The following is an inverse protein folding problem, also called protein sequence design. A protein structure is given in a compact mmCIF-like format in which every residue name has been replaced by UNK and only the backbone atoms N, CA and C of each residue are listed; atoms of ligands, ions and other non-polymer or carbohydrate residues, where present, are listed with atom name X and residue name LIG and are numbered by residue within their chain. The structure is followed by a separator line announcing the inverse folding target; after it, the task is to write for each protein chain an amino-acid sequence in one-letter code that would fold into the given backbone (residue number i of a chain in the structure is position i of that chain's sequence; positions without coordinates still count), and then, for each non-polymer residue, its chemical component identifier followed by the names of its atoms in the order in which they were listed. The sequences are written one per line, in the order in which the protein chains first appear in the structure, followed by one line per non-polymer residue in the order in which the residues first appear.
data_IF_255461161643
#
_entry.id   IF_255461161643
#
_cell.length_a   1.000
_cell.length_b   1.000
_cell.length_c   1.000
_cell.angle_alpha   90.00
_cell.angle_beta   90.00
_cell.angle_gamma   90.00
#
_symmetry.space_group_name_H-M   'P 1'
#
loop_
_entity.id
_entity.type
_entity.pdbx_description
1 polymer ?
#
# COMPACT_ATOMS: atom_id res chain seq x y z
N UNK A 1 -2.03 -0.98 14.70
CA UNK A 1 -2.85 -1.42 16.14
C UNK A 1 -3.58 -3.08 15.84
N UNK A 2 -2.61 -3.51 16.56
CA UNK A 2 -2.90 -5.06 16.18
C UNK A 2 -4.26 -5.71 17.67
N UNK A 3 -5.18 -6.55 16.80
CA UNK A 3 -6.28 -7.05 17.39
C UNK A 3 -5.75 -7.15 19.30
N UNK A 4 -4.45 -7.50 19.51
CA UNK A 4 -4.17 -8.04 20.63
C UNK A 4 -4.55 -6.85 21.66
N UNK A 5 -3.89 -5.50 20.57
CA UNK A 5 -3.48 -4.34 21.53
C UNK A 5 -4.67 -3.73 22.03
N UNK A 6 -5.92 -3.89 21.52
CA UNK A 6 -7.90 -3.72 21.73
C UNK A 6 -7.99 -4.35 22.50
N UNK A 7 -7.95 -5.72 22.40
CA UNK A 7 -8.44 -6.91 23.87
C UNK A 7 -8.22 -7.04 24.77
N UNK A 8 -6.26 -6.42 24.89
CA UNK A 8 -5.79 -6.58 26.23
C UNK A 8 -5.62 -8.10 26.24
N UNK A 9 -5.24 -8.18 27.84
CA UNK A 9 -4.52 -9.27 27.99
C UNK A 9 -5.38 -10.31 28.13
N UNK A 10 -6.60 -10.39 27.65
CA UNK A 10 -7.65 -11.52 27.33
C UNK A 10 -7.58 -12.40 26.38
N UNK A 11 -6.83 -11.94 25.56
CA UNK A 11 -6.50 -12.10 24.20
C UNK A 11 -4.98 -13.04 24.29
N UNK A 12 -4.69 -14.08 23.84
CA UNK A 12 -3.61 -14.93 24.28
C UNK A 12 -2.75 -15.63 22.57
N UNK A 13 -3.82 -15.41 22.03
CA UNK A 13 -3.36 -15.67 20.30
C UNK A 13 -4.51 -15.62 19.08
N UNK A 14 -3.49 -15.69 17.96
CA UNK A 14 -4.64 -16.56 16.96
C UNK A 14 -3.99 -17.76 15.98
N UNK A 15 -4.72 -17.95 15.35
CA UNK A 15 -3.81 -18.96 14.35
C UNK A 15 -4.44 -18.35 13.13
N UNK A 16 -3.48 -18.45 11.11
CA UNK A 16 -3.67 -17.96 10.26
C UNK A 16 -4.12 -19.44 10.01
N UNK A 17 -5.14 -19.67 9.00
CA UNK A 17 -5.64 -21.19 8.51
C UNK A 17 -5.60 -20.50 7.05
N UNK A 18 -5.09 -20.90 6.14
CA UNK A 18 -4.14 -21.87 6.32
C UNK A 18 -2.58 -21.40 5.98
N UNK A 19 -1.52 -22.15 6.00
CA UNK A 19 -0.43 -22.50 5.61
C UNK A 19 -0.15 -22.22 4.03
N UNK A 20 -0.55 -22.98 3.55
CA UNK A 20 -0.40 -23.24 2.39
C UNK A 20 -1.42 -23.71 0.81
N UNK A 21 -1.95 -23.02 0.24
CA UNK A 21 -3.59 -23.20 -0.36
C UNK A 21 -2.93 -24.92 -0.74
N UNK A 22 -4.30 -25.64 -0.81
CA UNK A 22 -4.28 -26.97 -0.67
C UNK A 22 -4.90 -27.57 -2.05
N UNK A 23 -4.33 -26.49 -2.81
CA UNK A 23 -4.39 -26.58 -5.10
C UNK A 23 -3.93 -28.05 -5.03
N UNK A 24 -4.51 -28.76 -6.28
CA UNK A 24 -3.65 -29.54 -6.95
C UNK A 24 -3.60 -29.28 -8.42
N UNK A 25 -2.27 -29.02 -9.23
CA UNK A 25 -2.50 -28.91 -10.07
C UNK A 25 -2.74 -30.04 -11.50
N UNK A 26 -3.85 -29.39 -12.12
CA UNK A 26 -4.74 -29.37 -13.00
C UNK A 26 -4.65 -29.17 -14.41
N UNK A 27 -4.70 -30.10 -15.76
CA UNK A 27 -4.41 -28.67 -17.25
C UNK A 27 -6.01 -28.57 -17.72
N UNK A 28 -5.78 -27.16 -18.09
CA UNK A 28 -7.15 -27.34 -19.00
C UNK A 28 -6.87 -28.18 -20.61
N UNK A 29 -8.32 -27.94 -21.78
CA UNK A 29 -8.04 -28.44 -22.57
C UNK A 29 -6.90 -28.29 -23.64
N UNK A 30 -6.32 -26.88 -23.51
CA UNK A 30 -5.48 -25.91 -24.18
C UNK A 30 -3.88 -26.53 -23.75
N UNK A 31 -3.79 -27.39 -22.73
CA UNK A 31 -2.35 -27.59 -21.56
C UNK A 31 -2.19 -26.68 -20.84
N UNK A 32 -3.03 -25.67 -20.35
CA UNK A 32 -2.45 -24.78 -19.74
C UNK A 32 -2.44 -25.38 -18.42
N UNK A 33 -1.57 -25.36 -17.38
CA UNK A 33 -1.52 -25.65 -16.05
C UNK A 33 -2.34 -24.57 -15.34
N UNK A 34 -3.65 -25.07 -13.67
CA UNK A 34 -3.82 -23.97 -13.08
C UNK A 34 -3.85 -25.14 -11.65
N UNK A 35 -4.24 -24.51 -10.37
CA UNK A 35 -4.53 -24.54 -9.47
C UNK A 35 -6.15 -25.06 -9.12
N UNK A 36 -6.57 -26.38 -9.47
CA UNK A 36 -7.42 -26.86 -9.38
C UNK A 36 -8.34 -27.24 -7.86
N UNK A 37 -9.45 -26.86 -7.48
CA UNK A 37 -10.42 -27.35 -6.23
C UNK A 37 -11.35 -28.22 -6.06
N UNK A 38 -12.11 -27.89 -4.97
CA UNK A 38 -13.25 -28.92 -5.05
C UNK A 38 -14.07 -28.72 -6.01
N UNK A 39 -14.84 -29.78 -6.74
CA UNK A 39 -15.66 -29.83 -7.90
C UNK A 39 -14.82 -29.98 -9.22
N UNK A 40 -13.74 -29.25 -9.10
CA UNK A 40 -13.08 -29.71 -10.68
C UNK A 40 -12.35 -30.63 -11.05
N UNK A 41 -12.36 -31.83 -9.70
CA UNK A 41 -11.99 -33.09 -10.62
C UNK A 41 -13.14 -34.26 -10.60
N UNK A 42 -14.67 -33.65 -10.69
CA UNK A 42 -16.42 -34.21 -10.54
C UNK A 42 -16.71 -34.72 -9.30
N UNK A 43 -16.01 -34.21 -8.66
CA UNK A 43 -16.56 -34.94 -7.52
C UNK A 43 -18.03 -34.03 -7.07
N UNK A 44 -18.93 -34.33 -6.30
CA UNK A 44 -20.39 -33.72 -6.29
C UNK A 44 -20.43 -33.28 -4.88
N UNK A 45 -20.20 -33.47 -3.72
CA UNK A 45 -19.87 -33.05 -2.66
C UNK A 45 -18.52 -32.27 -2.32
N UNK A 46 -18.30 -31.05 -2.44
CA UNK A 46 -16.89 -30.26 -1.95
C UNK A 46 -17.78 -29.21 -1.44
N UNK A 47 -16.42 -28.21 -0.93
CA UNK A 47 -16.53 -27.12 -0.78
C UNK A 47 -15.74 -25.81 -1.67
N UNK A 48 -15.83 -25.79 -2.81
CA UNK A 48 -15.24 -25.29 -3.64
C UNK A 48 -13.52 -24.75 -3.36
N UNK A 49 -13.24 -23.52 -3.80
CA UNK A 49 -11.90 -22.96 -3.51
C UNK A 49 -11.70 -22.62 -1.52
N UNK A 50 -12.69 -23.08 -0.87
CA UNK A 50 -12.47 -23.00 0.83
C UNK A 50 -11.22 -23.50 0.68
N UNK A 51 -10.67 -24.48 0.03
CA UNK A 51 -9.14 -24.94 0.42
C UNK A 51 -8.05 -24.22 -0.20
N UNK A 52 -8.23 -22.90 -1.09
CA UNK A 52 -7.41 -22.33 -1.06
C UNK A 52 -7.22 -20.44 0.07
N UNK A 53 -6.74 -20.82 0.51
CA UNK A 53 -6.93 -19.65 1.78
C UNK A 53 -5.13 -20.09 2.19
N UNK A 54 -3.90 -20.35 2.04
CA UNK A 54 -3.01 -20.10 2.60
C UNK A 54 -2.32 -18.76 2.20
N UNK A 55 -1.65 -18.44 3.19
CA UNK A 55 -0.49 -17.63 2.78
C UNK A 55 0.57 -18.05 1.78
N UNK A 56 1.21 -18.91 1.33
CA UNK A 56 1.48 -19.83 0.30
C UNK A 56 1.13 -20.49 -0.60
N UNK A 57 1.28 -20.04 -2.04
CA UNK A 57 0.13 -21.29 -3.11
C UNK A 57 0.81 -22.16 -3.15
N UNK A 58 0.22 -23.42 -3.49
CA UNK A 58 0.27 -24.91 -3.72
C UNK A 58 1.80 -25.18 -4.09
N UNK A 59 2.18 -24.13 -4.79
CA UNK A 59 3.97 -24.77 -4.97
C UNK A 59 4.84 -23.56 -4.08
N UNK A 60 4.35 -23.15 -3.22
CA UNK A 60 4.62 -22.65 -2.29
C UNK A 60 5.73 -21.05 -2.62
N UNK A 61 4.83 -20.66 -3.85
CA UNK A 61 5.20 -19.25 -4.28
C UNK A 61 4.59 -18.49 -3.06
N UNK A 62 5.34 -17.46 -2.40
CA UNK A 62 4.18 -16.30 -1.45
C UNK A 62 3.31 -16.01 -1.97
N UNK A 63 2.16 -15.64 -1.09
CA UNK A 63 1.13 -14.44 -1.62
C UNK A 63 1.52 -13.22 -1.21
N UNK A 64 0.97 -12.24 -1.51
CA UNK A 64 1.95 -10.80 -1.33
C UNK A 64 0.96 -10.46 0.40
N UNK A 65 0.01 -11.15 1.06
CA UNK A 65 -0.42 -11.24 2.24
C UNK A 65 0.99 -12.56 3.19
N UNK A 66 1.60 -12.97 2.71
CA UNK A 66 2.35 -13.06 3.36
C UNK A 66 3.63 -12.21 3.90
N UNK A 67 3.84 -11.32 3.27
CA UNK A 67 4.67 -10.30 3.70
C UNK A 67 4.16 -9.44 4.64
N UNK A 68 2.96 -8.94 4.55
CA UNK A 68 2.04 -8.55 5.58
C UNK A 68 1.87 -9.08 6.79
N UNK A 69 1.71 -10.74 6.70
CA UNK A 69 1.63 -11.77 7.97
C UNK A 69 3.13 -11.40 8.37
N UNK A 70 3.99 -11.50 8.25
CA UNK A 70 5.29 -11.35 8.72
C UNK A 70 5.68 -10.17 9.39
N UNK A 71 5.08 -8.68 8.64
CA UNK A 71 5.51 -7.55 9.38
C UNK A 71 4.10 -7.86 10.51
N UNK A 72 3.07 -8.15 10.67
CA UNK A 72 2.39 -7.73 11.67
C UNK A 72 2.59 -8.70 12.80
N UNK A 73 3.41 -9.70 12.51
CA UNK A 73 4.27 -10.79 13.31
C UNK A 73 5.34 -10.36 13.96
N UNK A 74 6.11 -9.38 13.37
CA UNK A 74 7.46 -9.25 13.96
C UNK A 74 7.29 -8.60 15.49
N UNK A 75 8.90 -8.99 15.83
CA UNK A 75 8.51 -9.23 17.70
C UNK A 75 9.37 -7.71 18.01
N UNK A 76 9.95 -6.93 17.44
CA UNK A 76 10.32 -5.82 17.53
C UNK A 76 9.58 -4.71 17.37
N UNK A 77 9.41 -3.76 18.14
CA UNK A 77 8.56 -2.46 17.91
C UNK A 77 9.40 -1.38 17.93
N UNK A 78 9.16 0.00 16.96
CA UNK A 78 10.15 1.09 16.83
C UNK A 78 9.70 2.34 17.07
N UNK A 79 10.32 3.02 17.37
CA UNK A 79 9.98 4.72 18.04
C UNK A 79 11.19 5.45 17.84
N UNK A 80 10.78 7.09 17.33
CA UNK A 80 11.93 7.65 16.86
C UNK A 80 11.57 8.99 17.48
N UNK A 81 12.62 9.73 18.15
CA UNK A 81 12.99 11.19 18.33
C UNK A 81 13.53 11.47 18.56
N UNK A 82 13.33 12.70 18.04
CA UNK A 82 14.55 14.21 17.41
C UNK A 82 15.21 14.79 18.64
N UNK A 83 16.34 14.83 19.03
CA UNK A 83 16.55 15.44 20.01
C UNK A 83 17.88 15.88 19.87
N UNK A 84 18.42 17.11 19.86
CA UNK A 84 19.36 17.92 20.07
C UNK A 84 20.78 17.66 18.40
N UNK A 85 19.48 17.42 17.63
CA UNK A 85 20.07 17.15 16.33
C UNK A 85 20.30 15.66 16.23
N UNK A 86 20.18 14.89 16.79
CA UNK A 86 20.07 13.51 16.63
C UNK A 86 18.34 12.63 16.59
N UNK A 87 19.25 11.55 16.26
CA UNK A 87 17.74 10.62 16.44
C UNK A 87 18.11 9.62 17.34
N UNK A 88 17.39 9.57 18.47
CA UNK A 88 16.98 8.54 19.44
C UNK A 88 15.86 7.64 19.03
N UNK A 89 16.54 6.45 18.55
CA UNK A 89 15.55 5.24 18.21
C UNK A 89 15.82 4.21 19.24
N UNK A 90 14.30 3.89 19.31
CA UNK A 90 14.45 3.01 20.71
C UNK A 90 13.84 1.70 20.10
N UNK A 91 14.38 0.73 20.24
CA UNK A 91 13.71 -0.18 19.93
C UNK A 91 12.89 -1.45 21.18
N UNK A 92 12.34 -1.69 20.89
CA UNK A 92 11.00 -2.59 22.17
C UNK A 92 11.10 -4.21 21.46
N UNK A 93 11.71 -5.02 22.70
CA UNK A 93 11.45 -6.32 22.45
C UNK A 93 9.99 -6.77 22.95
N UNK A 94 9.07 -7.67 22.18
CA UNK A 94 7.83 -8.31 22.25
C UNK A 94 8.57 -9.88 22.65
N UNK A 95 10.15 -9.99 22.67
CA UNK A 95 9.80 -11.44 23.28
C UNK A 95 10.18 -12.11 24.56
N UNK A 96 9.36 -13.17 24.46
CA UNK A 96 9.11 -13.72 25.94
C UNK A 96 10.42 -14.25 26.63
N UNK A 97 10.78 -14.96 25.82
CA UNK A 97 12.05 -16.05 26.23
C UNK A 97 13.18 -15.71 26.15
N UNK A 98 13.77 -15.15 24.83
CA UNK A 98 14.81 -15.16 24.19
C UNK A 98 15.19 -13.52 23.80
N UNK A 99 16.94 -13.32 24.01
CA UNK A 99 17.46 -11.97 23.57
C UNK A 99 17.49 -11.72 22.38
N UNK A 100 17.81 -10.70 22.01
CA UNK A 100 18.11 -10.47 20.08
C UNK A 100 19.93 -10.42 20.34
N UNK A 101 20.70 -11.80 20.70
CA UNK A 101 21.50 -11.98 20.95
C UNK A 101 22.25 -12.63 19.53
N UNK A 102 21.48 -12.11 18.57
CA UNK A 102 22.39 -12.90 16.71
C UNK A 102 21.57 -11.85 16.00
N UNK A 103 21.21 -10.89 16.54
CA UNK A 103 20.54 -9.55 15.45
C UNK A 103 21.45 -8.11 15.42
N UNK A 104 21.46 -7.56 13.95
CA UNK A 104 22.36 -6.62 13.73
C UNK A 104 21.25 -5.56 13.10
N UNK A 105 21.19 -4.38 13.40
CA UNK A 105 20.19 -3.67 12.92
C UNK A 105 21.04 -2.77 12.08
N UNK A 106 20.25 -2.57 11.43
CA UNK A 106 20.65 -1.84 10.11
C UNK A 106 19.67 -0.20 9.30
N UNK A 107 20.03 0.48 9.52
CA UNK A 107 19.18 1.77 9.08
C UNK A 107 19.67 2.86 7.83
N UNK A 108 19.13 3.49 7.16
CA UNK A 108 19.12 4.00 6.12
C UNK A 108 18.09 5.18 5.99
N UNK A 109 18.88 6.83 5.98
CA UNK A 109 17.86 7.16 5.45
C UNK A 109 17.38 7.59 4.09
N UNK A 110 16.06 8.03 3.62
CA UNK A 110 15.64 8.50 2.36
C UNK A 110 15.52 9.53 2.37
N UNK A 111 15.85 10.47 1.08
CA UNK A 111 15.05 11.53 0.58
C UNK A 111 13.72 11.29 -0.69
N UNK A 112 12.78 11.74 -0.51
CA UNK A 112 11.35 11.52 -1.39
C UNK A 112 11.81 10.17 -1.90
N UNK A 113 12.06 9.27 -1.51
CA UNK A 113 11.89 7.86 -1.24
C UNK A 113 13.18 7.28 -1.91
N UNK A 114 14.33 8.00 -1.86
CA UNK A 114 15.82 7.63 -2.33
C UNK A 114 16.62 7.75 -1.41
N UNK A 115 17.30 6.25 -1.56
CA UNK A 115 18.35 6.69 -0.41
C UNK A 115 19.45 7.74 -0.58
N UNK A 116 19.90 8.13 0.57
CA UNK A 116 20.94 8.84 0.59
C UNK A 116 22.62 8.01 1.22
N UNK A 117 23.12 7.65 0.33
CA UNK A 117 24.38 7.25 0.38
C UNK A 117 25.38 7.04 1.70
N UNK A 118 25.43 8.24 2.07
CA UNK A 118 26.26 8.41 3.34
C UNK A 118 25.17 8.62 4.88
N UNK A 119 23.73 8.67 4.45
CA UNK A 119 23.17 8.63 5.62
C UNK A 119 22.79 6.92 6.17
N UNK A 120 23.46 5.94 6.92
CA UNK A 120 23.14 4.64 6.41
C UNK A 120 24.28 4.46 7.85
N UNK A 121 23.51 3.18 8.15
CA UNK A 121 24.68 2.69 9.76
C UNK A 121 24.49 1.33 9.83
N UNK A 122 25.06 0.62 11.00
CA UNK A 122 24.82 -0.69 11.19
C UNK A 122 25.22 -0.68 12.86
N UNK A 123 24.41 -0.95 13.56
CA UNK A 123 24.63 -1.16 14.91
C UNK A 123 24.23 -2.77 15.90
N UNK A 124 25.08 -3.62 16.35
CA UNK A 124 24.31 -4.39 17.51
C UNK A 124 23.33 -3.90 17.88
N UNK A 125 22.60 -5.17 18.74
CA UNK A 125 21.11 -5.11 19.62
C UNK A 125 21.09 -6.03 20.51
N UNK A 126 21.41 -5.87 22.10
CA UNK A 126 20.80 -6.76 22.77
C UNK A 126 20.10 -6.43 23.78
N UNK A 127 19.24 -7.10 23.43
CA UNK A 127 17.64 -6.41 24.38
C UNK A 127 16.94 -7.77 24.85
N UNK A 128 17.09 -7.67 26.02
CA UNK A 128 16.55 -8.77 27.20
C UNK A 128 15.33 -9.01 26.57
N UNK A 129 14.49 -10.14 26.78
CA UNK A 129 12.86 -10.23 27.00
C UNK A 129 12.35 -9.10 27.49
N UNK A 130 10.99 -8.56 27.30
CA UNK A 130 10.34 -7.32 27.31
C UNK A 130 10.96 -6.14 27.87
N UNK A 131 11.93 -5.83 27.36
CA UNK A 131 12.62 -4.22 27.47
C UNK A 131 12.80 -4.00 26.24
N UNK A 132 13.27 -2.88 26.33
CA UNK A 132 13.73 -2.25 25.16
C UNK A 132 15.07 -0.91 25.70
N UNK A 133 15.81 -0.94 24.36
CA UNK A 133 17.26 -0.55 23.69
C UNK A 133 16.97 1.48 23.19
N UNK A 134 17.58 2.06 23.73
CA UNK A 134 17.68 3.78 22.88
C UNK A 134 19.03 3.44 22.30
N UNK A 135 18.97 4.05 20.75
CA UNK A 135 20.23 4.04 19.67
C UNK A 135 20.01 5.42 19.58
N UNK A 136 21.49 6.00 19.28
CA UNK A 136 21.55 7.27 19.37
C UNK A 136 21.66 7.40 17.87
N UNK A 137 21.18 7.81 16.89
CA UNK A 137 21.82 8.07 15.47
C UNK A 137 21.73 9.49 14.91
N UNK A 138 23.12 9.33 13.91
CA UNK A 138 24.11 10.37 13.54
C UNK A 138 23.60 10.88 12.70
N UNK A 139 22.40 10.83 11.72
CA UNK A 139 23.27 10.82 9.86
C UNK A 139 23.89 12.04 9.56
N UNK A 140 24.83 11.67 8.79
CA UNK A 140 25.64 13.08 8.33
C UNK A 140 25.26 13.57 7.19
N UNK A 141 23.68 14.62 7.15
CA UNK A 141 22.80 15.17 6.24
C UNK A 141 22.53 16.03 6.23
N UNK A 142 22.14 17.04 5.46
CA UNK A 142 21.76 18.43 5.83
C UNK A 142 19.84 18.00 4.71
N UNK A 143 19.46 18.53 6.28
CA UNK A 143 18.11 18.09 5.46
C UNK A 143 17.37 19.70 4.69
N UNK A 144 16.87 19.43 3.05
CA UNK A 144 15.93 20.24 2.22
C UNK A 144 14.72 20.61 3.03
N UNK A 145 14.78 22.09 2.59
CA UNK A 145 12.83 22.55 3.03
C UNK A 145 12.30 21.84 2.27
N UNK A 146 11.04 21.33 2.43
CA UNK A 146 9.67 20.61 1.20
C UNK A 146 10.40 19.52 0.50
N UNK A 147 11.36 18.66 0.93
CA UNK A 147 11.68 17.13 0.72
C UNK A 147 11.18 16.40 2.00
N UNK A 148 11.10 15.14 1.45
CA UNK A 148 10.57 14.04 2.38
C UNK A 148 11.44 13.55 3.15
N UNK A 149 11.50 12.76 4.42
CA UNK A 149 12.49 12.26 5.10
C UNK A 149 12.12 11.04 5.89
N UNK A 150 12.22 9.81 5.27
CA UNK A 150 12.29 8.68 6.04
C UNK A 150 13.68 7.70 6.41
N UNK A 151 13.60 6.94 7.55
CA UNK A 151 14.08 6.29 8.44
C UNK A 151 14.12 4.99 8.09
N UNK A 152 14.64 3.97 7.25
CA UNK A 152 14.76 2.96 7.22
C UNK A 152 14.92 1.74 8.07
N UNK A 153 14.46 0.67 8.51
CA UNK A 153 15.28 0.41 9.51
C UNK A 153 15.31 -1.55 9.23
N UNK A 154 15.94 -2.24 9.11
CA UNK A 154 16.21 -3.55 8.91
C UNK A 154 17.23 -4.30 10.35
N UNK A 155 16.39 -5.07 11.28
CA UNK A 155 16.70 -6.15 12.06
C UNK A 155 17.61 -7.29 11.09
N UNK A 156 18.41 -7.47 11.38
CA UNK A 156 19.03 -8.95 10.46
C UNK A 156 19.53 -10.08 11.23
N UNK A 157 20.00 -10.99 10.71
CA UNK A 157 20.73 -11.84 11.13
C UNK A 157 22.58 -11.81 11.40
N UNK A 158 22.92 -11.64 12.46
CA UNK A 158 24.32 -11.35 12.30
C UNK A 158 24.97 -12.52 11.91
N UNK A 159 24.52 -13.90 12.33
CA UNK A 159 25.39 -15.16 11.86
C UNK A 159 24.22 -15.96 11.04
N UNK A 160 24.54 -17.06 10.52
CA UNK A 160 24.32 -18.19 9.83
C UNK A 160 23.27 -18.87 11.49
N UNK A 161 21.70 -19.32 11.01
CA UNK A 161 21.19 -20.45 12.04
C UNK A 161 20.54 -21.08 11.17
N UNK A 162 19.86 -22.43 12.18
CA UNK A 162 19.55 -23.61 11.60
C UNK A 162 18.35 -23.78 10.49
N UNK A 163 17.66 -22.26 10.63
CA UNK A 163 16.92 -22.36 9.89
C UNK A 163 17.42 -20.90 8.61
N UNK A 164 18.09 -19.54 8.53
CA UNK A 164 18.35 -19.18 7.74
C UNK A 164 19.65 -18.63 7.95
N UNK A 165 20.09 -17.75 6.74
CA UNK A 165 21.57 -17.24 6.77
C UNK A 165 21.60 -15.88 7.60
N UNK A 166 22.59 -15.37 7.37
CA UNK A 166 22.86 -14.37 7.87
C UNK A 166 23.10 -13.37 6.94
N UNK A 167 22.57 -12.34 7.26
CA UNK A 167 21.50 -11.01 6.57
C UNK A 167 20.06 -11.18 6.01
N UNK A 168 19.84 -12.63 6.72
CA UNK A 168 18.26 -12.59 6.72
C UNK A 168 17.28 -11.32 7.55
N UNK A 169 16.70 -10.99 6.85
CA UNK A 169 15.62 -9.82 7.58
C UNK A 169 14.48 -10.28 8.36
N UNK A 170 14.80 -10.00 9.58
CA UNK A 170 14.01 -10.68 10.65
C UNK A 170 12.84 -9.49 10.65
N UNK A 171 12.85 -8.49 11.38
CA UNK A 171 12.03 -7.39 11.69
C UNK A 171 12.69 -6.11 10.67
N UNK A 172 11.48 -4.97 10.52
CA UNK A 172 11.46 -3.83 9.44
C UNK A 172 10.59 -2.83 9.88
N UNK A 173 10.91 -1.85 10.04
CA UNK A 173 10.29 -0.89 9.83
C UNK A 173 10.62 0.64 8.63
N UNK A 174 9.29 1.56 8.52
CA UNK A 174 9.96 2.71 8.00
C UNK A 174 9.46 3.77 8.76
N UNK A 175 10.14 4.77 9.56
CA UNK A 175 9.42 5.74 9.83
C UNK A 175 9.98 7.33 9.79
N UNK A 176 8.94 8.32 9.71
CA UNK A 176 9.26 9.40 9.28
C UNK A 176 9.64 10.67 10.05
N UNK A 177 10.72 10.92 9.52
CA UNK A 177 11.48 12.11 10.10
C UNK A 177 10.65 13.39 9.71
N UNK A 178 9.50 13.85 10.82
CA UNK A 178 8.68 14.53 11.04
C UNK A 178 9.15 16.08 10.57
N UNK A 179 9.65 16.14 11.57
CA UNK A 179 10.16 17.94 11.85
C UNK A 179 10.98 18.29 10.47
N UNK A 180 11.39 17.75 9.64
CA UNK A 180 11.99 17.91 8.07
C UNK A 180 11.06 18.81 6.96
N UNK A 181 9.87 18.07 7.00
CA UNK A 181 8.95 18.67 5.89
C UNK A 181 8.48 19.89 6.43
N UNK A 182 9.22 20.78 5.38
CA UNK A 182 8.53 21.95 5.24
C UNK A 182 6.81 21.24 4.71
N UNK A 183 5.79 21.84 5.65
CA UNK A 183 4.37 21.48 5.14
C UNK A 183 4.08 22.05 3.73
N UNK A 184 4.40 20.93 2.54
CA UNK A 184 3.90 21.33 1.52
C UNK A 184 1.83 21.30 2.21
N UNK A 185 1.60 22.58 2.46
CA UNK A 185 0.62 22.47 2.93
C UNK A 185 -0.11 22.54 1.00
N UNK A 186 -1.10 21.46 0.79
CA UNK A 186 -2.19 21.60 -0.65
C UNK A 186 -3.33 22.31 0.62
N UNK A 187 -2.94 23.51 0.69
CA UNK A 187 -4.26 24.45 0.82
C UNK A 187 -5.05 24.69 -0.99
N UNK A 188 -5.91 24.18 -0.85
CA UNK A 188 -6.68 24.37 -1.96
C UNK A 188 -7.48 25.83 -1.52
N UNK A 189 -6.76 26.33 -0.45
CA UNK A 189 -7.18 28.38 -0.53
C UNK A 189 -6.02 29.44 0.47
N UNK A 190 -4.62 28.69 -0.05
CA UNK A 190 -3.99 29.60 -0.03
C UNK A 190 -3.13 30.40 -1.07
N UNK A 191 -3.81 31.72 -1.07
CA UNK A 191 -2.74 33.21 -1.63
C UNK A 191 -1.66 32.57 -1.67
N UNK A 192 -1.17 31.67 -1.92
CA UNK A 192 0.21 31.75 -2.11
C UNK A 192 0.99 32.37 -3.51
N UNK A 193 0.77 33.27 -4.07
CA UNK A 193 1.66 34.06 -4.98
C UNK A 193 2.93 33.51 -5.30
N UNK A 194 3.00 32.22 -5.61
CA UNK A 194 4.51 32.25 -7.07
C UNK A 194 4.56 33.09 -7.57
N UNK A 195 5.20 33.69 -7.51
CA UNK A 195 5.39 35.05 -9.08
C UNK A 195 5.65 34.81 -10.00
N UNK A 196 5.31 33.67 -10.96
CA UNK A 196 4.92 33.52 -12.65
C UNK A 196 3.68 33.63 -12.54
N UNK A 197 3.42 34.53 -13.01
CA UNK A 197 2.12 34.62 -14.33
C UNK A 197 1.88 33.34 -15.35
N UNK A 198 1.77 31.92 -14.99
CA UNK A 198 1.44 31.35 -15.80
C UNK A 198 -0.04 31.61 -16.31
N UNK A 199 -0.02 31.90 -17.81
CA UNK A 199 -1.14 32.38 -18.25
C UNK A 199 -2.16 31.19 -18.43
N UNK A 200 -3.12 30.97 -17.70
CA UNK A 200 -4.40 29.57 -17.59
C UNK A 200 -5.09 30.46 -18.82
N UNK A 201 -5.31 29.84 -20.14
CA UNK A 201 -6.31 29.79 -21.00
C UNK A 201 -7.22 28.75 -21.05
N UNK A 202 -8.03 28.84 -21.47
CA UNK A 202 -9.48 28.24 -21.68
C UNK A 202 -9.49 28.12 -23.03
N UNK A 203 -9.70 26.84 -24.31
CA UNK A 203 -10.40 26.76 -25.96
C UNK A 203 -11.53 25.90 -25.57
N UNK A 204 -12.62 26.18 -25.95
CA UNK A 204 -13.43 25.49 -26.55
C UNK A 204 -13.80 25.36 -27.56
N UNK A 205 -14.10 24.00 -28.03
CA UNK A 205 -14.14 23.83 -29.66
C UNK A 205 -14.95 22.26 -29.95
N UNK A 206 -15.37 22.03 -30.93
CA UNK A 206 -16.16 20.99 -30.75
C UNK A 206 -16.33 19.72 -29.69
N UNK A 207 -16.98 20.20 -28.94
CA UNK A 207 -17.43 19.24 -27.80
C UNK A 207 -16.48 19.19 -26.59
N UNK A 208 -14.98 19.54 -26.60
CA UNK A 208 -13.80 19.53 -26.23
C UNK A 208 -13.55 21.08 -25.61
N UNK A 209 -13.42 20.66 -24.33
CA UNK A 209 -12.80 21.93 -23.31
C UNK A 209 -11.26 21.50 -23.05
N UNK A 210 -10.26 22.27 -23.48
CA UNK A 210 -9.02 22.55 -23.08
C UNK A 210 -8.68 23.51 -22.18
N UNK A 211 -7.92 23.09 -21.31
CA UNK A 211 -7.14 24.06 -20.26
C UNK A 211 -5.90 24.00 -20.33
N UNK A 212 -5.18 25.09 -20.46
CA UNK A 212 -3.44 25.41 -21.04
C UNK A 212 -3.04 25.71 -19.36
N UNK A 213 -1.83 25.19 -18.82
CA UNK A 213 -1.55 25.57 -17.51
C UNK A 213 -0.45 25.13 -17.58
N UNK A 214 0.34 26.63 -17.57
CA UNK A 214 2.24 26.09 -17.86
C UNK A 214 2.80 25.24 -19.34
N UNK A 215 2.90 23.93 -18.52
CA UNK A 215 3.92 23.20 -19.58
C UNK A 215 2.28 21.45 -19.96
N UNK A 216 1.28 21.63 -19.45
CA UNK A 216 0.02 20.74 -19.14
C UNK A 216 -1.03 21.57 -19.93
N UNK A 217 -1.48 20.49 -20.81
CA UNK A 217 -3.05 20.66 -21.78
C UNK A 217 -4.17 19.39 -20.91
N UNK A 218 -5.36 20.01 -20.20
CA UNK A 218 -5.92 18.94 -19.87
C UNK A 218 -7.53 19.13 -20.80
N UNK A 219 -7.67 18.12 -21.77
CA UNK A 219 -9.03 18.21 -22.70
C UNK A 219 -10.50 17.51 -21.91
N UNK A 220 -11.10 17.77 -21.38
CA UNK A 220 -12.52 17.55 -21.23
C UNK A 220 -13.43 17.53 -22.13
N UNK A 221 -14.32 16.72 -22.16
CA UNK A 221 -15.43 16.45 -23.46
C UNK A 221 -16.01 16.65 -22.31
N UNK A 222 -17.16 17.96 -23.19
CA UNK A 222 -18.25 18.53 -22.64
C UNK A 222 -19.72 17.47 -22.94
N UNK A 223 -19.52 16.78 -23.38
CA UNK A 223 -21.19 15.81 -23.32
C UNK A 223 -20.68 14.76 -22.00
N UNK A 224 -19.77 14.27 -22.14
CA UNK A 224 -19.38 13.10 -21.11
C UNK A 224 -19.07 13.89 -19.97
N UNK A 225 -18.70 15.01 -19.84
CA UNK A 225 -18.28 15.20 -18.71
C UNK A 225 -16.85 15.16 -17.80
N UNK A 226 -15.75 14.23 -18.85
CA UNK A 226 -14.57 13.36 -18.15
C UNK A 226 -13.90 14.11 -18.70
N UNK A 227 -12.64 14.11 -17.96
CA UNK A 227 -11.14 14.30 -18.35
C UNK A 227 -10.51 12.97 -19.58
N UNK A 228 -10.36 13.51 -20.79
CA UNK A 228 -9.90 12.35 -21.42
C UNK A 228 -8.58 12.65 -22.82
N UNK A 229 -8.15 13.43 -21.64
CA UNK A 229 -6.19 13.96 -22.45
C UNK A 229 -5.80 14.68 -21.18
N UNK A 230 -4.91 14.54 -20.55
CA UNK A 230 -3.44 15.32 -19.80
C UNK A 230 -2.28 15.31 -20.60
N UNK A 231 -2.30 15.81 -21.62
CA UNK A 231 -0.51 16.19 -21.92
C UNK A 231 0.38 16.62 -20.67
N UNK A 232 1.32 16.20 -20.55
CA UNK A 232 2.37 17.38 -20.11
C UNK A 232 3.77 17.65 -21.25
N UNK A 233 3.99 18.49 -21.72
CA UNK A 233 4.39 19.14 -22.69
C UNK A 233 3.80 17.96 -23.93
N UNK A 234 4.84 17.29 -24.58
CA UNK A 234 4.15 16.36 -25.59
C UNK A 234 3.81 14.82 -25.32
N UNK A 235 3.88 14.59 -24.28
CA UNK A 235 3.71 13.22 -23.34
C UNK A 235 1.95 13.01 -22.41
N UNK A 236 1.14 11.97 -23.44
CA UNK A 236 0.19 12.30 -22.94
C UNK A 236 0.30 11.16 -21.16
N UNK A 237 -0.48 11.72 -20.67
CA UNK A 237 -0.36 11.03 -18.96
C UNK A 237 -1.58 10.26 -18.74
N UNK A 238 -2.75 9.70 -19.20
CA UNK A 238 -4.17 9.36 -19.64
C UNK A 238 -3.68 8.45 -20.17
N UNK A 239 -3.81 6.53 -19.43
CA UNK A 239 -4.22 5.41 -20.50
C UNK A 239 -5.52 5.98 -21.33
N UNK A 240 -6.63 6.10 -20.16
CA UNK A 240 -7.89 6.18 -21.09
C UNK A 240 -8.09 7.48 -20.61
N UNK A 241 -9.67 7.67 -20.88
CA UNK A 241 -10.54 8.67 -20.13
C UNK A 241 -10.48 8.71 -18.52
N UNK A 242 -10.48 9.49 -17.40
CA UNK A 242 -10.63 9.66 -16.05
C UNK A 242 -11.96 9.37 -15.99
N UNK A 243 -12.32 8.14 -15.39
CA UNK A 243 -14.02 7.68 -14.92
C UNK A 243 -14.05 7.09 -13.37
N UNK A 244 -14.96 7.49 -12.97
CA UNK A 244 -15.15 7.00 -11.11
C UNK A 244 -15.66 5.51 -11.89
N UNK A 245 -14.92 4.59 -10.71
CA UNK A 245 -15.17 3.40 -10.28
C UNK A 245 -15.79 3.14 -8.92
N UNK A 246 -16.85 2.69 -8.91
CA UNK A 246 -17.60 2.10 -7.59
C UNK A 246 -17.61 0.53 -7.82
N UNK A 247 -17.02 -0.17 -8.44
CA UNK A 247 -16.62 -1.62 -8.81
C UNK A 247 -15.86 -2.15 -8.68
N UNK A 248 -15.34 -3.20 -7.88
CA UNK A 248 -14.25 -4.26 -8.82
C UNK A 248 -14.80 -5.54 -8.94
N UNK A 249 -14.12 -6.86 -9.16
CA UNK A 249 -14.25 -8.21 -9.25
C UNK A 249 -14.39 -8.81 -7.82
N UNK A 250 -15.60 -9.26 -7.59
CA UNK A 250 -15.54 -10.28 -6.82
C UNK A 250 -14.40 -10.84 -6.67
N UNK A 251 -13.98 -11.18 -5.15
CA UNK A 251 -12.93 -12.50 -4.29
C UNK A 251 -13.50 -13.24 -3.64
N UNK A 252 -12.95 -14.53 -3.51
CA UNK A 252 -13.77 -15.86 -3.04
C UNK A 252 -14.55 -14.87 -1.60
N UNK A 253 -13.60 -14.51 -1.02
CA UNK A 253 -14.44 -13.70 0.46
C UNK A 253 -15.68 -12.80 0.25
N UNK A 254 -15.97 -12.42 -0.68
CA UNK A 254 -17.24 -11.55 -1.41
C UNK A 254 -18.01 -13.02 -2.04
N UNK A 255 -17.87 -13.92 -2.57
CA UNK A 255 -18.97 -14.71 -2.98
C UNK A 255 -19.39 -15.44 -1.82
N UNK A 256 -17.96 -16.25 -1.04
CA UNK A 256 -18.33 -16.94 -0.19
C UNK A 256 -18.66 -18.05 -0.07
N UNK A 257 -19.73 -19.04 -0.34
CA UNK A 257 -20.12 -20.26 0.12
C UNK A 257 -21.19 -20.32 -1.42
N UNK A 258 -21.58 -18.99 -2.05
CA UNK A 258 -21.98 -19.10 -3.42
C UNK A 258 -21.83 -19.89 -4.19
N UNK A 259 -22.88 -21.08 -4.72
CA UNK A 259 -22.80 -21.56 -6.22
C UNK A 259 -23.20 -20.39 -7.36
N UNK A 260 -22.72 -21.59 -8.54
CA UNK A 260 -22.99 -20.52 -9.51
C UNK A 260 -24.51 -20.10 -10.06
N UNK A 261 -25.10 -21.80 -9.71
CA UNK A 261 -27.03 -21.84 -9.97
C UNK A 261 -27.22 -21.71 -7.94
N UNK A 262 -26.65 -21.53 -7.43
CA UNK A 262 -27.28 -21.01 -6.16
C UNK A 262 -26.67 -19.94 -5.16
N UNK A 263 -26.48 -18.77 -5.36
CA UNK A 263 -26.10 -17.94 -4.81
C UNK A 263 -26.05 -17.42 -3.45
N UNK A 264 -25.54 -17.38 -2.49
CA UNK A 264 -25.95 -17.24 -0.55
C UNK A 264 -26.22 -15.78 -1.02
N UNK A 265 -27.34 -15.58 -0.54
CA UNK A 265 -28.24 -14.25 -0.44
C UNK A 265 -27.32 -13.03 0.12
N UNK A 266 -26.83 -13.47 1.30
CA UNK A 266 -25.93 -12.61 2.30
C UNK A 266 -24.44 -12.47 2.11
N UNK A 267 -24.01 -13.15 0.95
CA UNK A 267 -22.78 -12.75 0.32
C UNK A 267 -22.45 -11.84 -0.04
N UNK A 268 -21.13 -11.08 0.02
CA UNK A 268 -21.11 -9.45 -0.59
C UNK A 268 -21.46 -9.40 -1.71
N UNK A 269 -20.97 -10.14 -3.05
CA UNK A 269 -20.87 -10.03 -3.91
C UNK A 269 -22.59 -10.25 -4.30
N UNK A 270 -23.77 -11.12 -3.70
CA UNK A 270 -24.69 -11.30 -4.09
C UNK A 270 -25.77 -9.64 -3.41
N UNK A 271 -25.09 -9.19 -2.32
CA UNK A 271 -25.85 -7.89 -1.85
C UNK A 271 -25.50 -6.67 -2.93
N UNK A 272 -24.42 -6.66 -3.37
CA UNK A 272 -23.69 -5.85 -4.36
C UNK A 272 -24.31 -6.16 -6.00
N UNK A 273 -25.12 -6.93 -6.20
CA UNK A 273 -25.69 -7.12 -7.62
C UNK A 273 -27.01 -7.07 -7.04
N UNK A 274 -27.69 -7.18 -5.79
CA UNK A 274 -29.48 -6.47 -5.46
C UNK A 274 -29.04 -5.02 -5.35
N UNK A 275 -28.11 -4.33 -5.22
CA UNK A 275 -27.72 -3.09 -4.57
C UNK A 275 -27.49 -2.51 -6.09
N UNK A 276 -27.61 -2.83 -7.27
CA UNK A 276 -26.98 -2.38 -8.95
C UNK A 276 -25.85 -2.19 -8.66
N UNK A 277 -24.61 -2.53 -7.76
CA UNK A 277 -23.55 -2.21 -7.92
C UNK A 277 -22.76 -2.78 -9.32
N UNK A 278 -22.14 -2.09 -9.87
CA UNK A 278 -21.67 -2.49 -11.33
C UNK A 278 -22.60 -2.47 -12.52
N UNK A 279 -23.61 -2.09 -12.10
CA UNK A 279 -24.91 -1.66 -13.02
C UNK A 279 -25.08 -0.47 -13.31
N UNK A 280 -24.65 0.39 -12.65
CA UNK A 280 -24.90 1.87 -13.21
C UNK A 280 -24.18 2.59 -14.12
N UNK A 281 -24.98 3.87 -14.53
CA UNK A 281 -24.89 4.00 -15.21
C UNK A 281 -24.55 5.87 -15.13
N UNK A 282 -23.19 6.41 -15.42
CA UNK A 282 -22.77 7.70 -15.47
C UNK A 282 -23.72 9.09 -16.41
N UNK A 283 -24.62 9.48 -15.96
CA UNK A 283 -24.79 10.47 -17.07
C UNK A 283 -24.57 12.13 -16.39
N UNK A 284 -23.51 12.66 -17.49
CA UNK A 284 -23.22 13.89 -17.49
C UNK A 284 -24.69 15.24 -17.36
N UNK A 285 -24.68 15.73 -16.48
CA UNK A 285 -26.11 16.97 -16.63
C UNK A 285 -25.38 18.00 -17.39
N UNK A 286 -24.26 18.67 -17.07
CA UNK A 286 -23.89 19.41 -17.34
C UNK A 286 -22.36 20.00 -17.38
N UNK A 287 -21.61 20.62 -17.72
CA UNK A 287 -20.31 20.95 -17.13
C UNK A 287 -20.47 22.64 -17.22
N UNK A 288 -20.06 22.58 -15.89
CA UNK A 288 -19.86 24.51 -15.80
C UNK A 288 -18.46 24.77 -15.69
N UNK A 289 -18.28 25.91 -15.95
CA UNK A 289 -16.55 26.16 -16.13
C UNK A 289 -16.29 27.75 -15.51
N UNK A 290 -15.63 27.90 -14.37
CA UNK A 290 -15.14 29.07 -13.92
C UNK A 290 -13.55 29.27 -13.75
N UNK A 291 -13.61 30.33 -14.37
CA UNK A 291 -12.33 31.16 -14.46
C UNK A 291 -11.66 31.67 -13.46
N UNK A 292 -10.84 31.71 -12.53
CA UNK A 292 -10.24 32.32 -11.73
C UNK A 292 -9.09 33.03 -12.32
N UNK A 293 -8.45 34.18 -11.46
CA UNK A 293 -6.78 34.15 -11.65
C UNK A 293 -5.86 33.69 -11.85
N UNK A 294 -5.97 32.64 -11.42
CA UNK A 294 -4.98 31.91 -10.74
C UNK A 294 -4.86 30.20 -10.92
N UNK A 295 -6.98 30.21 -11.33
CA UNK A 295 -7.33 28.39 -11.07
C UNK A 295 -8.61 28.39 -12.34
N UNK A 296 -8.46 27.51 -12.68
CA UNK A 296 -9.90 26.91 -13.92
C UNK A 296 -10.41 26.06 -12.65
N UNK A 297 -11.81 26.27 -12.47
CA UNK A 297 -12.72 24.80 -11.42
C UNK A 297 -13.87 24.45 -12.56
N UNK A 298 -13.95 23.21 -13.10
CA UNK A 298 -14.57 22.45 -13.64
C UNK A 298 -15.57 21.51 -13.46
N UNK A 299 -17.04 21.55 -13.11
CA UNK A 299 -18.29 20.98 -12.47
C UNK A 299 -18.76 20.55 -13.30
#
# INVERSE_FOLDING_TARGET
ISLMDILGISLQGGFIWDWVDQGLVKHTNSGEAYWAYGGDFGDTENDRQFCINGLLFPDRTPHPHLLEAKYCQQHLSFSLVEKDNKFELTVSSDYLFRRTDNELLRWQVLENGQPIAEAKGECEIDIAPQQAQTLSLSPDITFKAGADYHLNIDVVLANDCSWAKAGHVMDTAQLALVNKRGIVSFSLNDNETTSGTSELSIEAQDGMLQVHAQNNVFSFNSESGLLTSWLQGAEETLAAPLEDNFFRAPLDNDIGVSEVDNPDPNAWESRWRRAGIGKWTRTCTGVDVEQGAQDVRIT
#
